data_IF_088982836162
#
_entry.id   IF_088982836162
#
_cell.length_a   1.000
_cell.length_b   1.000
_cell.length_c   1.000
_cell.angle_alpha   90.00
_cell.angle_beta   90.00
_cell.angle_gamma   90.00
#
_symmetry.space_group_name_H-M   'P 1'
#
loop_
_entity.id
_entity.type
_entity.pdbx_description
1 polymer ?
#
# COMPACT_ATOMS: atom_id res chain seq x y z
N UNK A 1 4.17 -3.52 8.30
CA UNK A 1 4.14 -4.25 6.56
C UNK A 1 5.28 -4.14 5.98
N UNK A 2 5.81 -4.83 5.33
CA UNK A 2 7.23 -4.73 4.17
C UNK A 2 7.13 -4.73 2.68
N UNK A 3 8.72 -5.03 2.03
CA UNK A 3 8.30 -5.26 0.68
C UNK A 3 7.49 -5.75 0.20
N UNK A 4 8.21 -7.47 0.82
CA UNK A 4 6.96 -8.67 0.24
C UNK A 4 5.35 -8.59 0.49
N UNK A 5 4.52 -7.72 1.51
CA UNK A 5 3.84 -7.53 1.88
C UNK A 5 3.23 -6.88 0.71
N UNK A 6 3.69 -5.85 -0.22
CA UNK A 6 3.63 -4.92 -0.72
C UNK A 6 3.21 -5.63 -2.29
N UNK A 7 4.34 -6.39 -2.56
CA UNK A 7 4.15 -7.04 -3.49
C UNK A 7 2.76 -8.04 -3.60
N UNK A 8 2.67 -8.63 -2.62
CA UNK A 8 1.24 -9.41 -2.02
C UNK A 8 -0.27 -8.70 -2.31
N UNK A 9 0.22 -7.36 -1.77
CA UNK A 9 -1.00 -6.17 -1.89
C UNK A 9 -1.30 -6.18 -3.19
N UNK A 10 0.12 -5.71 -4.23
CA UNK A 10 -0.30 -5.69 -5.81
C UNK A 10 -1.23 -6.68 -6.39
N UNK A 11 -0.24 -7.95 -6.34
CA UNK A 11 -0.26 -9.26 -6.98
C UNK A 11 -1.90 -9.26 -6.77
N UNK A 12 -2.42 -9.48 -5.14
CA UNK A 12 -3.85 -10.27 -5.03
C UNK A 12 -4.88 -8.89 -5.38
N UNK A 13 -4.88 -7.88 -5.34
CA UNK A 13 -5.08 -6.51 -5.37
C UNK A 13 -5.81 -6.69 -7.23
N UNK A 14 -4.59 -6.49 -8.06
CA UNK A 14 -4.89 -6.83 -9.32
C UNK A 14 -5.78 -8.52 -10.32
N UNK A 15 -5.12 -9.12 -9.14
CA UNK A 15 -5.65 -10.32 -9.51
C UNK A 15 -7.76 -10.50 -8.93
N UNK A 16 -7.45 -9.95 -7.74
CA UNK A 16 -9.10 -9.63 -7.61
C UNK A 16 -10.31 -9.32 -8.90
N UNK A 17 -9.32 -7.97 -9.74
CA UNK A 17 -10.00 -7.63 -10.60
C UNK A 17 -10.25 -8.45 -12.10
N UNK A 18 -9.31 -9.06 -12.01
CA UNK A 18 -9.07 -10.36 -13.61
C UNK A 18 -7.94 -11.31 -13.39
N UNK A 19 -7.19 -11.95 -13.79
CA UNK A 19 -6.24 -12.89 -14.14
C UNK A 19 -5.36 -11.84 -15.08
N UNK A 20 -4.15 -12.36 -14.29
CA UNK A 20 -2.85 -10.80 -14.89
C UNK A 20 -1.80 -11.93 -14.73
N UNK A 21 -1.15 -11.61 -15.56
CA UNK A 21 0.89 -11.88 -15.51
C UNK A 21 1.71 -11.01 -14.75
N UNK A 22 3.09 -11.37 -14.90
CA UNK A 22 4.20 -10.76 -13.70
C UNK A 22 4.14 -9.41 -13.82
N UNK A 23 4.19 -9.41 -15.64
CA UNK A 23 4.50 -7.92 -16.17
C UNK A 23 3.13 -6.70 -15.54
N UNK A 24 1.71 -7.07 -16.10
CA UNK A 24 0.71 -6.34 -14.99
C UNK A 24 0.88 -5.83 -13.67
N UNK A 25 1.68 -7.10 -12.68
CA UNK A 25 2.06 -6.95 -11.05
C UNK A 25 2.86 -5.70 -11.07
N UNK A 26 4.44 -6.35 -12.04
CA UNK A 26 5.18 -4.82 -12.03
C UNK A 26 4.61 -3.60 -12.26
N UNK A 27 3.88 -3.66 -13.19
CA UNK A 27 3.27 -2.21 -13.77
C UNK A 27 2.09 -1.23 -13.45
N UNK A 28 1.59 -1.87 -12.04
CA UNK A 28 0.86 -1.88 -11.25
C UNK A 28 1.53 -1.43 -10.08
N UNK A 29 2.51 -1.80 -9.73
CA UNK A 29 3.29 -1.40 -8.44
C UNK A 29 3.89 -0.03 -9.33
N UNK A 30 4.85 0.04 -10.48
CA UNK A 30 5.24 1.21 -10.82
C UNK A 30 4.00 2.61 -10.67
N UNK A 31 2.96 1.93 -11.03
CA UNK A 31 1.95 3.54 -11.17
C UNK A 31 1.08 3.47 -10.27
N UNK A 32 0.79 2.29 -9.53
CA UNK A 32 0.60 2.86 -8.07
C UNK A 32 1.49 4.06 -6.80
N UNK A 33 2.91 3.15 -7.00
CA UNK A 33 3.65 3.68 -6.57
C UNK A 33 4.21 5.12 -7.15
N UNK A 34 4.01 5.70 -8.03
CA UNK A 34 4.52 6.63 -9.09
C UNK A 34 6.03 6.86 -8.91
N UNK A 35 6.42 5.32 -9.11
CA UNK A 35 7.95 5.32 -9.16
C UNK A 35 8.39 5.71 -8.07
N UNK A 36 8.22 5.55 -6.59
CA UNK A 36 8.49 5.82 -5.48
C UNK A 36 9.37 4.64 -5.06
N UNK A 37 8.86 3.53 -5.26
CA UNK A 37 9.46 2.10 -5.00
C UNK A 37 9.32 1.18 -6.39
N UNK A 38 10.35 0.32 -6.57
CA UNK A 38 10.17 -0.90 -7.78
C UNK A 38 11.14 -1.61 -7.47
N UNK A 39 10.66 -2.75 -6.94
CA UNK A 39 10.56 -4.64 -6.46
C UNK A 39 11.83 -4.93 -7.36
N UNK A 40 12.59 -5.68 -7.13
CA UNK A 40 13.05 -6.37 -8.37
C UNK A 40 12.55 -7.32 -8.78
N UNK A 41 12.48 -8.04 -10.31
CA UNK A 41 11.72 -8.90 -10.92
C UNK A 41 12.06 -10.12 -10.09
N UNK A 42 13.78 -10.79 -9.69
CA UNK A 42 13.46 -11.66 -8.89
C UNK A 42 12.32 -11.94 -7.19
N UNK A 43 12.25 -10.96 -6.71
CA UNK A 43 11.59 -10.68 -5.45
C UNK A 43 10.14 -10.89 -5.73
N UNK A 44 9.49 -10.43 -7.06
CA UNK A 44 8.11 -10.92 -7.54
C UNK A 44 8.00 -11.98 -8.08
N UNK A 45 8.66 -12.34 -8.55
CA UNK A 45 8.99 -14.09 -9.01
C UNK A 45 8.87 -14.95 -7.64
N UNK A 46 9.72 -14.33 -6.68
CA UNK A 46 9.48 -15.48 -5.57
C UNK A 46 8.51 -15.24 -4.47
N UNK A 47 7.79 -13.80 -4.74
CA UNK A 47 6.54 -14.01 -3.95
C UNK A 47 5.25 -14.57 -4.40
N UNK A 48 4.79 -14.31 -5.91
CA UNK A 48 4.34 -15.14 -6.78
C UNK A 48 4.17 -16.74 -6.48
N UNK A 49 5.62 -17.46 -6.67
CA UNK A 49 5.80 -18.73 -6.43
C UNK A 49 5.23 -18.86 -4.90
N UNK A 50 5.44 -18.04 -3.75
CA UNK A 50 4.71 -18.36 -2.24
C UNK A 50 3.02 -18.12 -2.79
N UNK A 51 2.79 -17.23 -3.33
CA UNK A 51 1.30 -17.35 -3.24
C UNK A 51 0.90 -18.49 -3.66
N UNK A 52 1.27 -19.07 -5.39
CA UNK A 52 0.57 -20.20 -5.55
C UNK A 52 0.73 -21.52 -4.72
N UNK A 53 2.09 -21.26 -3.92
CA UNK A 53 2.07 -22.49 -3.23
C UNK A 53 1.50 -22.71 -1.95
N UNK A 54 0.55 -21.26 -1.75
CA UNK A 54 0.06 -21.36 -0.53
C UNK A 54 -1.29 -21.08 -0.66
N UNK A 55 -1.98 -21.97 -2.37
CA UNK A 55 -3.01 -21.66 -2.84
C UNK A 55 -3.78 -20.21 -2.61
N UNK A 56 -3.21 -18.73 -2.65
CA UNK A 56 -3.76 -17.81 -2.79
C UNK A 56 -3.97 -16.87 -3.88
N UNK A 57 -3.08 -17.82 -5.00
CA UNK A 57 -3.12 -17.67 -6.86
C UNK A 57 -3.27 -19.40 -7.21
N UNK A 58 -4.18 -19.37 -8.23
CA UNK A 58 -4.08 -20.18 -9.15
C UNK A 58 -3.15 -20.05 -10.46
N UNK A 59 -2.28 -20.45 -10.85
CA UNK A 59 -1.26 -20.40 -12.41
C UNK A 59 -1.82 -21.33 -13.01
N UNK A 60 -1.86 -20.72 -14.16
CA UNK A 60 -2.28 -21.52 -15.66
C UNK A 60 -1.54 -21.04 -16.40
N UNK A 61 -0.37 -22.30 -16.71
CA UNK A 61 0.57 -22.33 -17.61
C UNK A 61 -0.02 -21.85 -19.11
N UNK A 62 0.25 -20.49 -19.37
CA UNK A 62 0.12 -19.92 -20.91
C UNK A 62 1.62 -19.78 -21.04
N UNK A 63 2.13 -19.47 -22.59
CA UNK A 63 2.92 -19.18 -23.25
C UNK A 63 2.73 -17.43 -23.79
N UNK A 64 3.77 -16.48 -23.64
CA UNK A 64 5.33 -16.87 -22.82
C UNK A 64 5.22 -17.15 -20.92
N UNK A 65 4.14 -16.60 -20.45
CA UNK A 65 4.23 -16.22 -19.18
C UNK A 65 3.03 -16.64 -18.42
N UNK A 66 3.34 -17.15 -17.34
CA UNK A 66 1.78 -17.96 -16.46
C UNK A 66 0.87 -16.72 -16.17
N UNK A 67 -0.46 -16.95 -16.20
CA UNK A 67 -1.76 -16.59 -16.21
C UNK A 67 -2.08 -16.69 -14.45
N UNK A 68 -1.96 -15.51 -13.51
CA UNK A 68 -2.69 -15.86 -11.99
C UNK A 68 -3.79 -15.51 -12.11
N UNK A 69 -4.42 -15.87 -11.72
CA UNK A 69 -5.92 -15.53 -10.74
C UNK A 69 -5.89 -16.09 -9.65
N UNK A 70 -6.98 -14.96 -8.86
CA UNK A 70 -7.11 -15.36 -7.06
C UNK A 70 -7.82 -16.19 -7.24
N UNK A 71 -7.67 -17.03 -5.63
CA UNK A 71 -8.82 -17.89 -5.06
C UNK A 71 -9.28 -17.09 -3.86
N UNK A 72 -10.19 -18.33 -3.23
CA UNK A 72 -10.85 -17.42 -2.73
C UNK A 72 -10.21 -17.31 -0.99
N UNK A 73 -8.76 -18.38 -0.77
CA UNK A 73 -8.01 -18.20 0.07
C UNK A 73 -7.32 -16.65 -0.18
N UNK A 74 -7.08 -16.24 -1.11
CA UNK A 74 -6.22 -14.92 -1.90
C UNK A 74 -7.25 -13.65 -1.43
N UNK A 75 -8.50 -14.04 -1.66
CA UNK A 75 -9.18 -12.77 -1.41
C UNK A 75 -9.58 -12.65 0.55
N UNK A 76 -9.72 -14.08 1.04
CA UNK A 76 -9.32 -13.73 2.49
C UNK A 76 -8.67 -12.93 2.69
N UNK A 77 -6.49 -13.52 2.61
CA UNK A 77 -5.34 -12.91 3.01
C UNK A 77 -5.29 -11.68 2.68
N UNK A 78 -6.33 -11.14 0.96
CA UNK A 78 -6.36 -9.42 0.92
C UNK A 78 -6.79 -8.60 1.75
N UNK A 79 -8.23 -9.24 2.31
CA UNK A 79 -9.22 -8.51 3.20
C UNK A 79 -8.15 -8.37 4.44
N UNK A 80 -7.38 -9.02 4.81
CA UNK A 80 -6.40 -9.71 6.08
C UNK A 80 -5.78 -8.43 6.03
N UNK A 81 -5.00 -7.95 4.71
CA UNK A 81 -4.15 -7.13 4.47
C UNK A 81 -4.07 -5.97 4.64
N UNK A 82 -5.52 -6.19 3.68
CA UNK A 82 -5.99 -4.11 3.94
C UNK A 82 -6.61 -3.72 4.90
N UNK A 83 -6.60 -4.66 5.96
CA UNK A 83 -6.94 -4.64 7.37
C UNK A 83 -5.77 -4.40 8.13
N UNK A 84 -4.22 -4.77 8.21
CA UNK A 84 -3.48 -4.63 9.22
C UNK A 84 -2.57 -2.91 8.91
N UNK A 85 -1.96 -2.43 9.59
CA UNK A 85 -1.99 -0.88 9.79
C UNK A 85 -0.38 -1.13 9.21
N UNK A 86 -0.42 0.31 8.76
CA UNK A 86 1.21 0.69 8.15
C UNK A 86 1.97 1.14 8.98
N UNK A 87 3.24 0.77 8.70
CA UNK A 87 4.66 1.25 10.01
C UNK A 87 4.81 2.66 8.73
N UNK A 88 5.15 3.47 9.97
CA UNK A 88 5.56 4.36 8.86
C UNK A 88 4.92 5.11 8.11
N UNK A 89 3.89 5.23 7.27
CA UNK A 89 3.28 5.62 5.98
C UNK A 89 3.69 7.01 5.50
N UNK A 90 4.60 7.62 6.75
CA UNK A 90 5.05 8.69 5.47
C UNK A 90 6.73 8.28 4.79
N UNK A 91 7.18 7.00 4.74
CA UNK A 91 8.51 7.00 4.53
C UNK A 91 8.43 6.48 3.31
N UNK A 92 9.27 6.65 2.29
CA UNK A 92 9.01 6.19 0.71
C UNK A 92 8.43 4.88 0.52
N UNK A 93 9.34 3.97 1.56
CA UNK A 93 8.21 2.35 1.35
C UNK A 93 6.22 2.27 1.58
N UNK A 94 6.24 3.29 3.24
CA UNK A 94 5.05 3.16 3.80
C UNK A 94 4.38 3.99 2.83
N UNK A 95 4.50 5.34 1.65
CA UNK A 95 3.55 5.57 0.88
C UNK A 95 3.11 4.79 -0.26
N UNK A 96 4.28 3.86 -0.87
CA UNK A 96 3.66 3.00 -1.68
C UNK A 96 2.75 1.76 -0.98
N UNK A 97 2.80 1.51 0.17
CA UNK A 97 1.43 0.43 0.73
C UNK A 97 0.55 1.63 0.96
N UNK A 98 0.60 2.79 1.26
CA UNK A 98 -0.90 3.76 1.30
C UNK A 98 -1.39 3.51 0.32
N UNK A 99 -0.49 4.14 -0.80
CA UNK A 99 -1.66 4.02 -2.17
C UNK A 99 -2.11 2.54 -2.75
N UNK A 100 -1.14 1.64 -2.68
CA UNK A 100 -1.64 0.41 -2.93
C UNK A 100 -2.84 0.21 -1.84
N UNK A 101 -2.88 0.49 -0.31
CA UNK A 101 -4.26 -0.04 0.08
C UNK A 101 -5.23 1.08 -0.67
N UNK A 102 -4.89 2.46 -0.99
CA UNK A 102 -6.05 3.23 -1.35
C UNK A 102 -6.64 2.65 -2.74
N UNK A 103 -5.62 2.09 -3.67
CA UNK A 103 -5.99 1.17 -4.86
C UNK A 103 -6.88 0.03 -4.66
N UNK A 104 -6.92 -0.62 -4.00
CA UNK A 104 -7.24 -1.65 -3.80
C UNK A 104 -8.96 -1.49 -3.02
N UNK A 105 -8.82 -0.40 -2.19
CA UNK A 105 -9.93 -0.23 -0.89
C UNK A 105 -11.33 -0.42 -1.67
N UNK A 106 -11.57 -0.20 -3.02
CA UNK A 106 -12.91 -0.61 -3.65
C UNK A 106 -13.32 -1.78 -3.85
N UNK A 107 -12.20 -2.85 -3.36
CA UNK A 107 -12.83 -4.35 -3.41
C UNK A 107 -13.02 -5.14 -1.90
N UNK A 108 -13.19 -3.97 -0.54
CA UNK A 108 -13.81 -4.54 0.30
C UNK A 108 -15.03 -3.84 0.53
N UNK A 109 -16.19 -4.56 1.48
CA UNK A 109 -17.45 -3.99 1.61
C UNK A 109 -17.28 -1.92 1.95
N UNK A 110 -18.47 -1.55 1.52
CA UNK A 110 -18.30 0.07 2.11
C UNK A 110 -18.47 -0.22 3.46
N UNK A 111 -18.87 -0.64 4.46
CA UNK A 111 -18.52 -0.23 6.08
C UNK A 111 -17.39 -1.10 6.17
N UNK A 112 -16.37 -1.52 5.79
CA UNK A 112 -15.31 -1.95 5.81
C UNK A 112 -14.24 -0.73 5.24
N UNK A 113 -14.26 -0.36 4.21
CA UNK A 113 -13.44 0.73 3.51
C UNK A 113 -13.18 2.25 4.59
N UNK A 114 -14.84 2.49 5.45
CA UNK A 114 -14.45 3.65 6.47
C UNK A 114 -13.46 3.05 7.09
N UNK A 115 -13.43 2.13 7.88
CA UNK A 115 -12.52 1.43 8.92
C UNK A 115 -11.52 1.29 8.58
N UNK A 116 -10.63 1.33 7.27
CA UNK A 116 -9.54 1.24 6.61
C UNK A 116 -8.89 2.86 6.62
N UNK A 117 -9.62 3.71 5.88
CA UNK A 117 -9.16 4.89 6.07
C UNK A 117 -9.07 5.53 7.49
N UNK A 118 -9.83 5.53 8.41
CA UNK A 118 -9.93 5.48 9.59
C UNK A 118 -8.85 4.75 10.28
N UNK A 119 -7.92 3.73 10.20
CA UNK A 119 -7.16 3.21 10.67
C UNK A 119 -5.50 3.96 10.01
N UNK A 120 -5.85 3.92 8.96
CA UNK A 120 -4.39 4.80 7.79
C UNK A 120 -4.58 6.67 8.55
N UNK A 121 -5.84 6.95 8.89
CA UNK A 121 -5.61 8.36 9.46
C UNK A 121 -4.92 8.51 10.86
N UNK A 122 -5.22 7.35 11.32
CA UNK A 122 -4.84 7.13 12.82
C UNK A 122 -2.80 6.96 12.61
N UNK A 123 -3.11 5.72 11.99
CA UNK A 123 -1.10 5.95 11.60
C UNK A 123 -1.20 6.93 11.14
N UNK A 124 -0.83 7.70 10.16
CA UNK A 124 -0.64 9.03 9.88
C UNK A 124 -0.50 9.89 10.85
N UNK A 125 -1.40 10.25 11.99
CA UNK A 125 -1.60 11.57 12.97
C UNK A 125 -0.50 11.05 14.16
N UNK A 126 -0.50 9.19 14.06
CA UNK A 126 0.61 8.60 15.13
C UNK A 126 1.98 9.30 14.78
N UNK A 127 2.19 8.89 13.31
CA UNK A 127 3.11 9.32 13.01
C UNK A 127 3.75 10.63 13.09
N UNK A 128 2.87 11.65 12.39
CA UNK A 128 2.89 12.85 12.93
C UNK A 128 3.42 13.16 14.21
N UNK A 129 2.53 13.15 15.13
CA UNK A 129 2.92 13.06 16.25
C UNK A 129 4.16 12.73 16.46
N UNK A 130 4.75 11.73 16.17
CA UNK A 130 5.95 11.38 16.52
C UNK A 130 7.05 11.73 16.05
N UNK A 131 7.18 12.68 15.06
CA UNK A 131 8.00 13.34 13.76
C UNK A 131 7.81 14.70 15.21
N UNK A 132 6.80 15.70 15.72
CA UNK A 132 6.87 16.35 16.30
C UNK A 132 7.68 16.51 17.64
N UNK A 133 7.65 15.22 18.19
CA UNK A 133 8.21 15.18 19.48
C UNK A 133 9.68 14.57 19.51
N UNK A 134 10.30 13.92 17.69
CA UNK A 134 11.40 13.66 17.76
C UNK A 134 12.32 15.12 17.39
N UNK A 135 12.69 15.56 18.39
CA UNK A 135 14.27 16.80 18.26
C UNK A 135 13.80 18.20 17.04
N UNK A 136 13.29 18.88 17.72
CA UNK A 136 13.72 20.32 17.14
C UNK A 136 15.15 20.50 16.93
N UNK A 137 16.22 19.87 18.03
CA UNK A 137 17.10 20.54 18.65
C UNK A 137 18.28 19.34 17.47
N UNK A 138 18.14 18.35 16.77
CA UNK A 138 18.68 17.86 15.98
C UNK A 138 20.03 18.60 15.28
N UNK A 139 21.09 18.34 15.78
CA UNK A 139 22.12 19.43 15.32
C UNK A 139 22.84 18.82 13.79
N UNK A 140 22.58 17.39 13.99
CA UNK A 140 22.64 16.54 12.30
C UNK A 140 21.90 17.23 11.13
N UNK A 141 20.85 17.38 11.75
CA UNK A 141 19.95 18.04 10.42
C UNK A 141 20.57 19.14 9.65
N UNK A 142 21.12 20.00 9.69
CA UNK A 142 21.84 21.04 9.74
C UNK A 142 20.68 22.68 9.08
N UNK A 143 20.80 23.50 8.20
CA UNK A 143 20.06 24.20 7.57
C UNK A 143 19.18 23.21 6.69
N UNK A 144 19.52 22.71 5.67
CA UNK A 144 18.49 22.26 4.85
C UNK A 144 18.08 21.20 5.31
N UNK A 145 18.51 20.08 6.02
CA UNK A 145 18.03 19.19 6.55
C UNK A 145 16.52 19.75 7.60
N UNK A 146 16.34 20.37 8.02
CA UNK A 146 16.07 21.09 8.60
C UNK A 146 14.12 21.33 7.78
N UNK A 147 14.72 22.30 6.44
CA UNK A 147 13.95 23.02 5.86
C UNK A 147 13.58 21.73 4.71
N UNK A 148 13.87 20.50 4.39
CA UNK A 148 13.17 19.36 3.95
C UNK A 148 12.46 18.67 5.00
N UNK A 149 13.00 18.74 6.05
CA UNK A 149 12.07 17.67 7.02
C UNK A 149 10.28 18.49 7.20
N UNK A 150 10.61 19.98 7.40
CA UNK A 150 9.57 20.98 7.07
C UNK A 150 8.24 20.29 5.95
N UNK A 151 9.24 20.31 4.59
CA UNK A 151 8.47 20.14 3.56
C UNK A 151 7.86 18.47 3.74
N UNK A 152 8.39 17.50 4.38
CA UNK A 152 7.98 16.65 4.62
C UNK A 152 6.74 16.30 5.16
N UNK A 153 6.69 17.17 6.76
CA UNK A 153 5.90 17.43 7.12
C UNK A 153 4.20 17.64 6.68
N UNK A 154 4.66 18.92 5.64
CA UNK A 154 3.83 19.97 5.05
C UNK A 154 3.14 18.84 4.00
N UNK A 155 3.70 17.41 3.31
CA UNK A 155 3.82 16.59 2.80
C UNK A 155 2.40 15.53 3.56
N UNK A 156 2.82 14.89 4.79
CA UNK A 156 1.88 14.53 5.51
C UNK A 156 0.77 14.91 6.21
N UNK A 157 1.02 16.28 6.23
CA UNK A 157 -0.24 17.05 6.73
C UNK A 157 -1.38 17.04 5.67
N UNK A 158 -0.90 17.16 4.26
CA UNK A 158 -1.94 17.12 3.03
C UNK A 158 -2.75 16.17 2.90
N UNK A 159 -1.48 14.93 3.15
CA UNK A 159 -2.26 13.54 2.73
C UNK A 159 -3.14 13.03 3.77
N UNK A 160 -2.86 13.47 5.02
CA UNK A 160 -4.02 13.39 6.12
C UNK A 160 -5.25 13.82 5.77
N UNK A 161 -5.12 15.27 5.58
CA UNK A 161 -6.26 16.18 4.75
C UNK A 161 -7.04 15.25 3.58
N UNK A 162 -6.29 14.84 2.47
CA UNK A 162 -6.84 14.07 1.57
C UNK A 162 -7.82 12.89 2.85
N UNK A 163 -6.76 11.69 3.32
CA UNK A 163 -7.61 10.61 3.89
C UNK A 163 -9.28 11.27 4.60
N UNK A 164 -8.82 11.99 5.31
CA UNK A 164 -10.03 12.40 5.79
C UNK A 164 -11.47 12.86 5.00
N UNK A 165 -11.14 13.67 3.74
CA UNK A 165 -11.84 14.00 2.84
C UNK A 165 -12.63 12.72 2.54
N UNK A 166 -11.64 12.19 2.10
CA UNK A 166 -12.17 10.23 1.45
C UNK A 166 -13.18 9.32 2.62
N UNK A 167 -12.50 9.61 4.10
CA UNK A 167 -13.61 9.27 4.76
C UNK A 167 -15.19 9.99 4.70
N UNK A 168 -15.16 11.32 4.83
CA UNK A 168 -16.38 11.86 4.67
C UNK A 168 -17.39 11.64 3.83
N UNK A 169 -16.79 11.54 2.43
CA UNK A 169 -16.99 11.27 1.20
C UNK A 169 -18.10 9.60 1.55
N UNK A 170 -17.60 8.72 1.78
CA UNK A 170 -17.94 7.19 2.39
C UNK A 170 -19.68 7.51 2.90
N UNK A 171 -19.49 8.55 4.21
CA UNK A 171 -20.62 8.94 5.30
C UNK A 171 -21.49 9.49 4.36
N UNK A 172 -21.44 10.40 3.24
CA UNK A 172 -22.46 10.80 2.95
C UNK A 172 -23.04 10.01 1.81
N UNK A 173 -22.55 8.86 1.04
CA UNK A 173 -23.58 7.91 0.56
C UNK A 173 -23.55 7.65 -0.64
N UNK A 174 -21.96 7.13 -1.27
CA UNK A 174 -21.42 7.25 -2.41
C UNK A 174 -20.94 5.86 -2.79
#
# INVERSE_FOLDING_TARGET
MGAGDFIWLAALGCAARRAIDTETICQAIDTISAGQWSPSGQLVCDCLDEMVRGGHLSAEPTSPDPVFAITEAGRETLSLMLSLPLDQPGAALGQTGLRLKLAFLDLVDVAERRRHLETMISSLEAELKGRDLACGDCQALGCFGRIWRNHDLEHLHRDLSMLRKLAGFIADGT
#
